data_IF_319974212291
#
_entry.id   IF_319974212291
#
_cell.length_a   1.000
_cell.length_b   1.000
_cell.length_c   1.000
_cell.angle_alpha   90.00
_cell.angle_beta   90.00
_cell.angle_gamma   90.00
#
_symmetry.space_group_name_H-M   'P 1'
#
loop_
_entity.id
_entity.type
_entity.pdbx_description
1 polymer ?
#
# COMPACT_ATOMS: atom_id res chain seq x y z
N UNK A 1 -10.89 31.73 6.61
CA UNK A 1 -10.04 30.86 6.67
C UNK A 1 -10.83 30.02 7.80
N UNK A 2 -11.30 28.80 7.74
CA UNK A 2 -11.72 28.10 8.12
C UNK A 2 -11.94 26.30 7.75
N UNK A 3 -11.03 26.03 7.33
CA UNK A 3 -10.64 24.03 7.39
C UNK A 3 -9.69 23.70 7.82
N UNK A 4 -9.61 23.27 9.26
CA UNK A 4 -8.68 22.43 9.88
C UNK A 4 -9.40 21.92 10.58
N UNK A 5 -10.13 20.78 10.40
CA UNK A 5 -10.94 20.14 10.94
C UNK A 5 -10.70 18.47 10.40
N UNK A 6 -10.77 17.13 11.15
CA UNK A 6 -10.83 15.65 11.22
C UNK A 6 -9.26 15.34 11.17
N UNK A 7 -8.95 15.65 11.87
CA UNK A 7 -7.59 14.74 12.40
C UNK A 7 -6.89 13.94 13.74
N UNK A 8 -7.68 14.33 14.30
CA UNK A 8 -7.78 13.84 16.09
C UNK A 8 -9.51 13.88 16.37
N UNK A 9 -9.91 12.66 15.73
CA UNK A 9 -11.42 12.41 16.46
C UNK A 9 -11.84 10.70 15.96
N UNK A 10 -10.88 10.34 15.11
CA UNK A 10 -10.58 9.15 14.88
C UNK A 10 -10.28 7.95 15.86
N UNK A 11 -9.87 8.27 16.81
CA UNK A 11 -8.94 7.66 17.99
C UNK A 11 -9.79 7.30 18.98
N UNK A 12 -10.53 8.48 19.70
CA UNK A 12 -11.26 8.96 20.94
C UNK A 12 -12.51 8.51 21.09
N UNK A 13 -13.60 8.89 19.68
CA UNK A 13 -14.87 8.68 19.62
C UNK A 13 -15.55 7.23 19.18
N UNK A 14 -15.28 5.93 18.88
CA UNK A 14 -15.44 4.67 18.88
C UNK A 14 -16.21 3.79 19.91
N UNK A 15 -16.86 4.66 20.59
CA UNK A 15 -17.56 3.79 21.79
C UNK A 15 -19.14 5.21 21.90
N UNK A 16 -20.30 4.01 21.21
CA UNK A 16 -21.64 4.73 21.09
C UNK A 16 -22.45 4.95 20.27
N UNK A 17 -22.53 4.43 19.43
CA UNK A 17 -24.25 4.25 18.25
C UNK A 17 -24.49 3.22 17.79
N UNK A 18 -24.59 2.19 18.43
CA UNK A 18 -25.26 1.09 18.32
C UNK A 18 -26.95 0.88 18.89
N UNK A 19 -27.53 1.44 18.61
CA UNK A 19 -29.15 1.49 19.18
C UNK A 19 -30.19 2.45 17.91
N UNK A 20 -30.66 1.40 16.59
CA UNK A 20 -32.11 1.35 16.14
C UNK A 20 -32.52 1.21 14.86
N UNK A 21 -32.56 0.05 14.87
CA UNK A 21 -32.90 -1.17 13.64
C UNK A 21 -34.30 -0.32 13.63
N UNK A 22 -34.15 0.24 12.03
CA UNK A 22 -35.39 0.00 11.70
C UNK A 22 -35.35 0.13 10.47
N UNK A 23 -36.63 -1.29 9.82
CA UNK A 23 -36.62 -1.45 8.84
C UNK A 23 -37.08 -0.76 7.55
N UNK A 24 -36.18 -0.40 6.30
CA UNK A 24 -37.79 -0.26 5.45
C UNK A 24 -36.83 -0.78 3.70
N UNK A 25 -37.35 -1.01 2.62
CA UNK A 25 -37.82 -2.42 2.03
C UNK A 25 -36.74 -2.28 0.92
N UNK A 26 -36.63 -4.03 0.51
CA UNK A 26 -35.97 -4.45 -0.53
C UNK A 26 -36.92 -4.04 -1.87
N UNK A 27 -35.55 -3.00 -2.62
CA UNK A 27 -36.15 -2.48 -4.25
C UNK A 27 -35.34 -3.02 -5.01
N UNK A 28 -35.64 -3.89 -5.65
CA UNK A 28 -35.49 -3.77 -7.63
C UNK A 28 -33.77 -4.01 -7.91
N UNK A 29 -33.31 -5.37 -8.01
CA UNK A 29 -32.13 -5.87 -8.48
C UNK A 29 -32.77 -5.39 -9.75
N UNK A 30 -32.25 -4.14 -10.56
CA UNK A 30 -32.13 -3.74 -11.40
C UNK A 30 -30.87 -4.44 -12.39
N UNK A 31 -30.79 -5.44 -12.88
CA UNK A 31 -29.48 -5.75 -13.37
C UNK A 31 -29.31 -5.04 -14.87
N UNK A 32 -27.68 -4.55 -14.52
CA UNK A 32 -27.14 -3.97 -15.39
C UNK A 32 -26.71 -4.90 -15.83
N UNK A 33 -27.16 -5.19 -17.14
CA UNK A 33 -26.44 -5.86 -18.57
C UNK A 33 -25.08 -4.60 -18.77
N UNK A 34 -24.45 -5.17 -17.98
CA UNK A 34 -22.33 -4.60 -18.10
C UNK A 34 -22.04 -4.95 -19.63
N UNK A 35 -22.31 -4.49 -20.33
CA UNK A 35 -22.23 -4.75 -21.86
C UNK A 35 -20.48 -5.37 -21.58
N UNK A 36 -20.00 -6.41 -22.40
CA UNK A 36 -18.49 -7.05 -22.14
C UNK A 36 -17.80 -5.92 -22.91
N UNK A 37 -17.29 -5.08 -22.65
CA UNK A 37 -16.30 -4.08 -23.16
C UNK A 37 -14.53 -4.54 -23.81
N UNK A 38 -14.96 -5.72 -23.72
CA UNK A 38 -13.82 -6.55 -24.17
C UNK A 38 -12.56 -6.53 -23.40
N UNK A 39 -12.27 -6.15 -22.60
CA UNK A 39 -11.07 -5.85 -21.40
C UNK A 39 -11.53 -6.75 -20.64
N UNK A 40 -9.74 -7.52 -20.52
CA UNK A 40 -9.58 -8.49 -19.78
C UNK A 40 -8.90 -7.96 -18.75
N UNK A 41 -8.42 -9.13 -17.53
CA UNK A 41 -7.66 -8.56 -16.08
C UNK A 41 -6.27 -8.41 -16.84
N UNK A 42 -5.62 -7.77 -16.45
CA UNK A 42 -4.28 -7.29 -17.21
C UNK A 42 -3.35 -9.06 -16.65
N UNK A 43 -3.71 -9.40 -15.67
CA UNK A 43 -3.01 -10.41 -15.35
C UNK A 43 -3.44 -11.62 -16.12
N UNK A 44 -4.22 -11.50 -16.57
CA UNK A 44 -4.94 -12.40 -18.08
C UNK A 44 -4.18 -12.14 -18.79
N UNK A 45 -4.24 -11.23 -19.54
CA UNK A 45 -3.54 -10.84 -20.84
C UNK A 45 -1.91 -10.93 -20.82
N UNK A 46 -1.18 -11.13 -19.73
CA UNK A 46 -0.18 -11.30 -19.67
C UNK A 46 0.50 -13.12 -19.69
N UNK A 47 -0.97 -13.74 -19.08
CA UNK A 47 -1.38 -15.06 -18.88
C UNK A 47 -1.17 -15.65 -20.67
N UNK A 48 -2.09 -15.09 -21.33
CA UNK A 48 -2.17 -15.04 -22.86
C UNK A 48 -0.86 -15.11 -23.65
N UNK A 49 -0.22 -13.73 -23.06
CA UNK A 49 1.01 -13.69 -23.69
C UNK A 49 2.29 -14.69 -23.58
N UNK A 50 2.27 -15.09 -22.01
CA UNK A 50 3.20 -16.33 -21.53
C UNK A 50 2.96 -17.46 -22.35
N UNK A 51 1.66 -18.16 -22.67
CA UNK A 51 1.71 -19.00 -23.46
C UNK A 51 1.35 -18.95 -24.93
N UNK A 52 1.42 -17.52 -25.54
CA UNK A 52 1.92 -17.15 -26.88
C UNK A 52 3.20 -17.38 -27.46
N UNK A 53 4.12 -17.02 -26.29
CA UNK A 53 5.63 -16.61 -26.17
C UNK A 53 6.25 -17.61 -26.10
N UNK A 54 5.94 -19.01 -25.29
CA UNK A 54 6.76 -19.89 -24.41
C UNK A 54 7.58 -19.08 -23.26
N UNK A 55 7.20 -18.11 -22.88
CA UNK A 55 7.91 -17.10 -22.15
C UNK A 55 7.16 -16.92 -20.74
N UNK A 56 8.14 -17.02 -19.41
CA UNK A 56 7.73 -16.58 -17.98
C UNK A 56 7.30 -15.10 -17.68
N UNK A 57 5.84 -14.59 -17.63
CA UNK A 57 5.59 -13.23 -16.86
C UNK A 57 4.91 -13.10 -15.65
N UNK A 58 5.75 -12.68 -14.36
CA UNK A 58 5.31 -12.26 -13.60
C UNK A 58 4.74 -10.76 -13.58
N UNK A 59 3.43 -10.58 -13.21
CA UNK A 59 2.66 -9.92 -12.70
C UNK A 59 2.51 -9.19 -11.22
N UNK A 60 3.10 -7.96 -11.39
CA UNK A 60 2.65 -7.07 -9.78
C UNK A 60 1.20 -7.39 -9.12
N UNK A 61 1.25 -8.57 -8.49
CA UNK A 61 -0.38 -8.79 -7.59
C UNK A 61 -0.95 -7.57 -7.24
N UNK A 62 -0.74 -6.32 -7.29
CA UNK A 62 -1.12 -4.71 -6.92
C UNK A 62 -1.80 -4.49 -8.26
N UNK A 63 -1.82 -4.96 -9.30
CA UNK A 63 -2.20 -4.31 -10.57
C UNK A 63 -3.54 -5.22 -10.89
N UNK A 64 -4.69 -4.46 -10.60
CA UNK A 64 -6.07 -5.00 -11.11
C UNK A 64 -6.38 -4.46 -12.03
N UNK A 65 -6.15 -3.10 -12.88
CA UNK A 65 -6.75 -3.13 -14.32
C UNK A 65 -6.87 -4.26 -15.15
N UNK A 66 -7.96 -3.70 -16.26
CA UNK A 66 -8.29 -4.34 -17.43
C UNK A 66 -8.22 -3.66 -18.65
N UNK A 67 -7.77 -4.41 -19.41
CA UNK A 67 -7.05 -3.88 -20.91
C UNK A 67 -7.77 -4.67 -21.79
N UNK A 68 -7.45 -3.81 -23.04
CA UNK A 68 -7.11 -4.76 -24.37
C UNK A 68 -6.30 -5.88 -24.30
N UNK A 69 -6.48 -7.49 -24.79
CA UNK A 69 -5.62 -8.05 -25.26
C UNK A 69 -4.83 -7.56 -26.27
N UNK A 70 -3.11 -7.67 -26.14
CA UNK A 70 -2.59 -7.09 -27.27
C UNK A 70 -2.57 -7.68 -28.66
N UNK A 71 -2.02 -6.83 -30.00
CA UNK A 71 -2.04 -7.93 -30.50
C UNK A 71 -0.78 -8.35 -31.42
N UNK A 72 0.51 -7.52 -30.85
CA UNK A 72 1.75 -7.57 -31.36
C UNK A 72 2.63 -8.48 -31.56
N UNK A 73 2.88 -8.92 -33.01
CA UNK A 73 3.44 -10.10 -33.30
C UNK A 73 4.78 -10.75 -32.56
N UNK A 74 5.38 -10.09 -31.66
CA UNK A 74 6.58 -9.63 -30.73
C UNK A 74 6.18 -9.73 -29.51
N UNK A 75 7.41 -10.53 -28.70
CA UNK A 75 6.79 -9.93 -27.06
C UNK A 75 6.98 -8.70 -26.52
N UNK A 76 8.08 -7.97 -27.04
CA UNK A 76 8.15 -6.86 -26.45
C UNK A 76 7.44 -5.66 -26.64
N UNK A 77 7.20 -6.21 -27.85
CA UNK A 77 5.79 -5.42 -28.51
C UNK A 77 4.42 -5.48 -28.00
N UNK A 78 4.02 -6.88 -27.91
CA UNK A 78 3.00 -6.73 -26.97
C UNK A 78 3.02 -6.27 -25.47
N UNK A 79 4.09 -6.75 -24.82
CA UNK A 79 4.17 -6.18 -23.51
C UNK A 79 4.46 -4.32 -23.56
N UNK A 80 4.71 -3.51 -24.75
CA UNK A 80 4.46 -1.89 -24.68
C UNK A 80 2.76 -2.58 -24.81
N UNK A 81 2.73 -2.62 -25.40
CA UNK A 81 1.17 -2.65 -26.05
C UNK A 81 0.54 -2.55 -25.09
N UNK A 82 0.61 -3.42 -24.09
CA UNK A 82 0.31 -4.14 -22.69
C UNK A 82 0.13 -2.94 -21.65
N UNK A 83 1.10 -2.42 -21.35
CA UNK A 83 1.50 -1.32 -20.12
C UNK A 83 1.25 -0.11 -20.53
N UNK A 84 1.49 0.30 -22.09
CA UNK A 84 0.37 1.71 -22.42
C UNK A 84 -0.75 2.06 -22.07
N UNK A 85 -1.69 0.65 -21.45
CA UNK A 85 -2.97 1.06 -21.70
C UNK A 85 -2.84 1.25 -19.55
N UNK A 86 -2.41 1.24 -18.98
CA UNK A 86 -2.19 1.68 -17.78
C UNK A 86 -1.37 2.48 -17.36
N UNK A 87 -1.27 3.94 -16.67
CA UNK A 87 -0.71 4.66 -16.10
C UNK A 87 0.49 4.53 -15.25
N UNK A 88 1.69 4.60 -15.37
CA UNK A 88 2.52 3.76 -14.25
C UNK A 88 2.50 2.97 -13.93
N UNK A 89 2.60 2.25 -14.90
CA UNK A 89 2.75 0.53 -15.14
C UNK A 89 3.87 0.72 -16.34
N UNK A 90 5.15 -0.31 -16.06
CA UNK A 90 6.27 -0.54 -16.74
C UNK A 90 6.49 -1.56 -16.81
N UNK A 91 7.09 -2.95 -18.11
CA UNK A 91 7.62 -4.10 -18.09
C UNK A 91 9.28 -4.04 -17.82
N UNK A 92 10.01 -5.04 -16.96
CA UNK A 92 11.58 -4.96 -17.41
C UNK A 92 11.71 -6.52 -17.82
N UNK A 93 12.55 -6.48 -18.68
CA UNK A 93 13.49 -8.29 -18.58
C UNK A 93 14.65 -8.45 -17.45
N UNK A 94 14.33 -9.12 -16.87
CA UNK A 94 15.11 -9.62 -15.60
C UNK A 94 15.43 -11.12 -15.55
N UNK A 95 16.88 -11.10 -15.33
CA UNK A 95 17.90 -12.20 -15.58
C UNK A 95 17.85 -12.78 -14.01
N UNK A 96 18.08 -13.63 -13.61
CA UNK A 96 17.88 -14.14 -12.29
C UNK A 96 19.23 -15.23 -11.83
N UNK A 97 20.17 -14.81 -10.76
CA UNK A 97 21.09 -15.78 -10.92
C UNK A 97 20.44 -17.53 -10.95
N UNK A 98 21.73 -18.21 -11.43
CA UNK A 98 21.64 -19.86 -11.40
C UNK A 98 21.62 -20.56 -9.71
N UNK A 99 20.88 -20.17 -9.00
CA UNK A 99 20.99 -20.37 -7.95
C UNK A 99 20.67 -22.74 -8.63
N UNK A 100 21.49 -23.63 -8.21
CA UNK A 100 21.32 -24.85 -8.27
C UNK A 100 19.99 -25.25 -7.21
N UNK A 101 18.75 -25.51 -8.53
CA UNK A 101 17.63 -26.46 -8.41
C UNK A 101 16.42 -24.89 -7.18
N UNK A 102 16.49 -24.40 -7.72
CA UNK A 102 15.24 -23.21 -6.95
C UNK A 102 15.36 -22.07 -7.92
N UNK A 103 14.13 -22.07 -8.08
CA UNK A 103 12.98 -21.23 -9.44
C UNK A 103 13.03 -19.85 -7.98
N UNK A 104 13.59 -18.87 -7.93
CA UNK A 104 13.13 -17.59 -7.70
C UNK A 104 11.31 -17.70 -7.34
N UNK A 105 11.43 -17.23 -6.11
CA UNK A 105 10.10 -16.89 -5.81
C UNK A 105 8.95 -15.59 -6.43
N UNK A 106 8.29 -15.22 -7.23
CA UNK A 106 7.57 -14.51 -7.81
C UNK A 106 7.90 -13.11 -7.32
N UNK A 107 7.10 -12.73 -5.97
CA UNK A 107 6.87 -11.96 -5.01
C UNK A 107 8.30 -11.01 -4.67
N UNK A 108 9.80 -12.03 -4.33
CA UNK A 108 10.94 -11.81 -4.48
C UNK A 108 11.52 -11.13 -5.44
N UNK A 109 11.21 -11.32 -6.72
CA UNK A 109 11.76 -10.89 -7.97
C UNK A 109 11.11 -9.40 -7.69
N UNK A 110 9.87 -9.54 -7.97
CA UNK A 110 8.90 -8.08 -8.26
C UNK A 110 9.28 -7.26 -7.42
N UNK A 111 9.58 -7.42 -5.79
CA UNK A 111 9.85 -6.42 -5.04
C UNK A 111 10.89 -6.18 -5.19
N UNK A 112 12.63 -6.86 -5.73
CA UNK A 112 13.61 -6.80 -5.91
C UNK A 112 13.68 -5.57 -7.21
N UNK A 113 12.89 -5.91 -7.99
CA UNK A 113 12.66 -5.21 -9.17
C UNK A 113 12.18 -4.09 -8.82
N UNK A 114 10.99 -4.01 -8.30
CA UNK A 114 10.72 -2.61 -7.67
C UNK A 114 11.83 -2.13 -6.91
N UNK A 115 12.52 -2.55 -5.92
CA UNK A 115 13.64 -1.67 -5.16
C UNK A 115 14.67 -1.27 -6.17
N UNK A 116 15.32 -1.89 -7.05
CA UNK A 116 16.03 -1.58 -8.10
C UNK A 116 15.59 -0.06 -9.18
N UNK A 117 14.49 -0.26 -8.91
CA UNK A 117 13.99 0.98 -10.06
C UNK A 117 13.76 2.08 -9.18
N UNK A 118 13.78 2.10 -8.17
CA UNK A 118 13.08 3.18 -7.10
C UNK A 118 14.97 3.83 -6.41
N UNK A 119 16.17 3.35 -6.60
CA UNK A 119 17.47 3.43 -5.58
C UNK A 119 17.49 4.84 -7.33
N UNK A 120 17.57 6.22 -6.27
CA UNK A 120 17.66 7.86 -7.08
C UNK A 120 19.36 7.53 -6.86
N UNK A 121 20.32 6.86 -6.34
CA UNK A 121 21.55 6.77 -6.31
C UNK A 121 22.25 6.32 -7.66
N UNK A 122 23.07 6.79 -8.00
CA UNK A 122 24.03 6.06 -9.16
C UNK A 122 24.78 4.88 -8.93
N UNK A 123 24.83 3.93 -7.80
CA UNK A 123 26.01 3.49 -7.02
C UNK A 123 25.73 3.22 -5.64
N UNK A 124 26.10 1.86 -4.98
CA UNK A 124 26.07 2.08 -3.61
C UNK A 124 26.83 0.54 -3.53
N UNK A 125 27.55 1.23 -2.27
CA UNK A 125 28.47 -0.33 -1.72
C UNK A 125 28.22 -0.33 -0.36
N UNK A 126 27.90 -1.12 0.30
CA UNK A 126 27.95 -1.25 1.20
C UNK A 126 28.39 -2.96 2.13
N UNK A 127 29.42 -2.68 3.04
CA UNK A 127 30.28 -3.76 3.32
C UNK A 127 30.09 -3.79 4.87
N UNK A 128 30.03 -5.17 5.03
CA UNK A 128 29.59 -5.63 6.29
C UNK A 128 31.02 -6.32 6.87
N UNK A 129 32.16 -5.45 7.51
CA UNK A 129 33.18 -5.68 7.92
C UNK A 129 33.56 -7.43 9.05
N UNK A 130 32.22 -7.71 9.60
CA UNK A 130 31.68 -9.13 10.56
C UNK A 130 31.88 -9.92 9.63
N UNK A 131 31.35 -9.94 8.73
CA UNK A 131 30.80 -10.96 7.77
C UNK A 131 32.31 -10.87 6.20
N UNK A 132 32.76 -9.96 6.11
CA UNK A 132 34.01 -10.08 5.26
C UNK A 132 33.15 -9.98 3.47
N UNK A 133 31.68 -9.29 3.76
CA UNK A 133 31.01 -9.42 2.54
C UNK A 133 30.88 -7.85 1.76
N UNK A 134 30.45 -7.85 0.99
CA UNK A 134 30.07 -6.45 0.62
C UNK A 134 28.61 -6.83 -0.71
N UNK A 135 27.70 -5.97 -0.24
CA UNK A 135 26.73 -5.30 -0.98
C UNK A 135 26.87 -4.38 -2.50
N UNK A 136 27.19 -4.81 -3.89
CA UNK A 136 27.19 -3.78 -4.42
C UNK A 136 25.68 -3.45 -5.88
N UNK A 137 25.41 -2.38 -5.62
CA UNK A 137 24.61 -1.38 -6.82
C UNK A 137 25.40 -0.42 -7.54
N UNK A 138 25.13 -0.66 -8.44
CA UNK A 138 24.88 0.14 -10.00
C UNK A 138 24.15 0.34 -11.03
N UNK A 139 23.35 1.77 -10.88
CA UNK A 139 22.24 1.87 -11.65
C UNK A 139 22.52 2.39 -13.07
N UNK A 140 21.61 2.08 -13.69
CA UNK A 140 21.75 2.42 -15.25
C UNK A 140 23.06 2.28 -15.97
N UNK A 141 23.33 1.45 -15.95
CA UNK A 141 25.00 0.63 -16.48
C UNK A 141 24.44 0.68 -18.08
N UNK A 142 25.34 1.09 -19.13
CA UNK A 142 24.54 1.06 -20.38
C UNK A 142 25.00 -0.63 -20.60
N UNK A 143 23.83 -0.85 -22.09
CA UNK A 143 23.73 -2.39 -22.49
C UNK A 143 24.83 -2.58 -23.33
N UNK A 144 25.91 -3.58 -22.99
CA UNK A 144 26.43 -3.80 -24.53
C UNK A 144 25.81 -4.98 -25.25
N UNK A 145 26.24 -4.63 -26.32
CA UNK A 145 25.89 -5.63 -27.58
C UNK A 145 26.24 -7.42 -27.06
N UNK A 146 25.32 -8.11 -27.54
CA UNK A 146 25.58 -9.39 -26.80
C UNK A 146 26.01 -9.64 -25.87
N UNK A 147 25.60 -8.83 -24.77
CA UNK A 147 25.38 -9.13 -23.05
C UNK A 147 24.72 -10.28 -22.83
N UNK A 148 23.74 -10.62 -23.69
CA UNK A 148 22.93 -12.21 -23.00
C UNK A 148 24.20 -13.26 -23.02
N UNK A 149 24.68 -13.21 -23.81
CA UNK A 149 25.50 -14.16 -24.23
C UNK A 149 27.10 -14.21 -22.81
N UNK A 150 27.00 -13.27 -22.57
CA UNK A 150 28.06 -12.88 -21.40
C UNK A 150 27.17 -13.57 -20.07
N UNK A 151 25.97 -13.92 -20.04
CA UNK A 151 25.38 -14.00 -18.67
C UNK A 151 25.55 -15.44 -17.92
N UNK A 152 26.31 -16.41 -18.56
CA UNK A 152 26.65 -17.84 -17.87
C UNK A 152 28.05 -17.31 -17.88
N UNK A 153 28.80 -16.50 -17.99
CA UNK A 153 30.10 -16.32 -17.99
C UNK A 153 30.68 -15.54 -16.67
N UNK A 154 29.02 -14.52 -16.42
CA UNK A 154 29.16 -13.77 -14.73
C UNK A 154 29.44 -14.85 -13.76
N UNK A 155 30.03 -14.33 -12.84
CA UNK A 155 30.48 -14.65 -11.42
C UNK A 155 29.55 -14.27 -10.27
N UNK A 156 28.17 -14.53 -9.84
CA UNK A 156 27.89 -16.12 -9.94
C UNK A 156 26.85 -16.07 -11.56
N UNK A 157 26.56 -17.15 -11.93
CA UNK A 157 26.07 -17.13 -13.15
C UNK A 157 24.56 -17.09 -13.53
N UNK A 158 24.23 -16.28 -14.49
CA UNK A 158 22.73 -16.16 -14.53
C UNK A 158 21.95 -16.70 -15.30
N UNK A 159 20.88 -17.15 -15.26
CA UNK A 159 20.38 -17.85 -16.22
C UNK A 159 19.59 -16.99 -17.76
N UNK A 160 20.40 -17.50 -18.45
CA UNK A 160 20.08 -17.15 -19.98
C UNK A 160 18.49 -16.64 -20.11
N UNK A 161 17.55 -17.68 -19.41
CA UNK A 161 16.07 -17.52 -19.44
C UNK A 161 15.65 -16.48 -18.77
N UNK A 162 15.22 -15.73 -19.27
CA UNK A 162 15.07 -14.02 -18.54
C UNK A 162 13.42 -14.38 -18.28
N UNK A 163 12.94 -13.64 -17.07
CA UNK A 163 11.95 -13.29 -16.60
C UNK A 163 11.10 -11.87 -17.26
N UNK A 164 10.22 -12.18 -17.40
CA UNK A 164 9.50 -10.54 -17.94
C UNK A 164 8.14 -10.09 -16.54
N UNK A 165 8.72 -9.06 -15.97
CA UNK A 165 7.83 -8.62 -14.91
C UNK A 165 7.68 -7.20 -15.42
N UNK A 166 5.79 -7.53 -15.15
CA UNK A 166 5.09 -6.04 -14.90
C UNK A 166 4.68 -5.93 -13.93
N UNK A 167 4.82 -4.43 -13.64
CA UNK A 167 5.16 -3.87 -12.21
C UNK A 167 4.71 -2.75 -12.40
N UNK A 168 4.15 -1.93 -10.94
CA UNK A 168 3.91 -0.33 -10.74
C UNK A 168 5.41 0.19 -9.90
N UNK A 169 6.23 0.60 -11.01
CA UNK A 169 7.59 0.54 -9.61
C UNK A 169 7.43 1.65 -9.04
N UNK A 170 6.81 2.23 -8.65
CA UNK A 170 6.45 3.64 -7.51
C UNK A 170 4.49 2.83 -7.38
N UNK A 171 4.80 2.17 -6.16
CA UNK A 171 2.88 1.79 -6.15
C UNK A 171 2.26 2.84 -5.15
N UNK A 172 1.33 3.04 -6.02
CA UNK A 172 0.18 4.26 -5.47
C UNK A 172 0.11 4.39 -4.26
N UNK A 173 1.12 4.85 -3.58
CA UNK A 173 0.80 5.49 -1.72
C UNK A 173 -0.02 6.60 -2.11
N UNK A 174 -1.76 6.19 -2.06
CA UNK A 174 -2.52 7.09 -2.01
C UNK A 174 -2.40 8.78 -2.69
N UNK A 175 -1.41 8.82 -3.91
CA UNK A 175 -1.52 9.79 -5.00
C UNK A 175 -2.44 9.65 -5.81
N UNK A 176 -3.16 8.68 -6.11
CA UNK A 176 -3.81 8.65 -7.35
C UNK A 176 -5.50 8.62 -6.51
N UNK A 177 -5.70 9.48 -5.52
CA UNK A 177 -6.81 10.31 -5.25
C UNK A 177 -7.10 11.23 -6.04
N UNK A 178 -7.55 11.42 -7.36
CA UNK A 178 -8.02 12.39 -7.72
C UNK A 178 -8.42 13.95 -7.18
N UNK A 179 -7.68 14.63 -6.80
CA UNK A 179 -8.18 16.01 -5.73
C UNK A 179 -7.28 16.46 -5.34
N UNK A 180 -7.20 17.84 -4.43
CA UNK A 180 -6.15 18.18 -3.53
C UNK A 180 -5.59 16.88 -2.38
N UNK A 181 -4.60 17.66 -1.85
CA UNK A 181 -3.84 16.68 -1.21
C UNK A 181 -5.08 16.39 0.31
N UNK A 182 -5.87 17.47 -0.03
CA UNK A 182 -7.13 17.37 1.61
C UNK A 182 -7.92 16.22 1.19
N UNK A 183 -8.48 16.26 -0.03
CA UNK A 183 -9.51 15.49 -0.81
C UNK A 183 -9.08 13.50 -0.50
N UNK A 184 -7.36 13.38 -1.26
CA UNK A 184 -6.87 12.47 -1.17
C UNK A 184 -6.75 11.74 0.20
N UNK A 185 -6.57 12.88 1.15
CA UNK A 185 -6.44 12.49 2.88
C UNK A 185 -7.75 12.20 2.99
N UNK A 186 -9.02 12.81 3.04
CA UNK A 186 -10.48 12.72 3.47
C UNK A 186 -10.64 11.31 2.82
N UNK A 187 -10.24 10.62 1.86
CA UNK A 187 -10.88 9.62 1.17
C UNK A 187 -10.30 8.30 1.44
N UNK A 188 -9.04 8.70 2.01
CA UNK A 188 -7.62 7.63 2.66
C UNK A 188 -8.82 7.46 3.99
N UNK A 189 -8.93 8.60 4.56
CA UNK A 189 -9.53 8.39 6.07
C UNK A 189 -11.32 7.42 5.89
N UNK A 190 -11.57 7.71 4.74
CA UNK A 190 -13.25 7.05 4.47
C UNK A 190 -13.20 5.56 4.60
N UNK A 191 -11.67 5.23 3.66
CA UNK A 191 -11.56 3.77 3.21
C UNK A 191 -11.16 3.19 4.32
N UNK A 192 -10.68 3.96 5.37
CA UNK A 192 -9.83 3.02 6.97
C UNK A 192 -11.13 3.27 7.83
N UNK A 193 -11.64 3.63 7.82
CA UNK A 193 -13.02 3.85 8.72
C UNK A 193 -13.97 2.76 7.95
N UNK A 194 -14.05 2.60 7.02
CA UNK A 194 -14.61 1.30 6.10
C UNK A 194 -14.07 0.12 6.25
N UNK A 195 -13.10 0.15 6.37
CA UNK A 195 -12.47 -1.38 6.13
C UNK A 195 -12.52 -2.03 8.35
N UNK A 196 -12.00 -0.68 9.09
CA UNK A 196 -12.35 -0.90 10.50
C UNK A 196 -13.53 -1.15 10.81
N UNK A 197 -14.87 -0.92 9.92
CA UNK A 197 -16.22 -1.32 10.40
C UNK A 197 -16.05 -2.48 9.96
N UNK A 198 -15.50 -3.15 8.76
CA UNK A 198 -15.91 -4.58 8.55
C UNK A 198 -15.07 -5.50 9.21
N UNK A 199 -13.68 -5.25 10.13
CA UNK A 199 -13.27 -5.82 10.70
C UNK A 199 -13.82 -6.40 12.10
N UNK A 200 -13.24 -7.25 12.38
CA UNK A 200 -14.02 -8.14 13.87
C UNK A 200 -13.33 -7.42 14.65
N UNK A 201 -13.84 -7.47 16.46
CA UNK A 201 -13.24 -6.28 17.54
C UNK A 201 -11.85 -6.76 17.46
N UNK A 202 -11.74 -7.73 17.50
CA UNK A 202 -10.28 -8.52 18.03
C UNK A 202 -9.26 -8.36 16.53
N UNK A 203 -9.56 -8.45 15.57
CA UNK A 203 -8.70 -7.73 14.28
C UNK A 203 -9.02 -6.01 14.45
N UNK A 204 -9.38 -5.85 14.57
CA UNK A 204 -9.44 -4.11 15.47
C UNK A 204 -8.82 -3.63 16.36
N UNK A 205 -8.33 -4.50 17.41
CA UNK A 205 -7.40 -4.40 18.28
C UNK A 205 -6.33 -4.61 17.96
N UNK A 206 -6.43 -5.35 17.04
CA UNK A 206 -4.86 -6.06 16.67
C UNK A 206 -3.90 -4.93 15.58
N UNK A 207 -5.07 -4.26 15.01
CA UNK A 207 -4.82 -3.22 13.85
C UNK A 207 -4.56 -2.17 14.08
N UNK A 208 -5.56 -1.37 15.41
CA UNK A 208 -4.92 -0.49 16.66
C UNK A 208 -3.35 -0.29 17.00
N UNK A 209 -2.97 -1.72 17.34
CA UNK A 209 -1.79 -1.64 18.36
C UNK A 209 -0.58 -1.91 17.48
N UNK A 210 -0.82 -2.66 16.05
CA UNK A 210 -0.01 -2.37 15.03
C UNK A 210 0.24 -0.71 14.95
N UNK A 211 -1.03 0.21 14.32
CA UNK A 211 -0.80 1.47 14.08
C UNK A 211 -0.47 2.08 15.31
N UNK A 212 -0.25 1.92 16.45
CA UNK A 212 -0.20 2.28 17.77
C UNK A 212 1.95 2.44 17.87
N UNK A 213 2.33 1.30 17.50
CA UNK A 213 3.45 0.70 17.44
C UNK A 213 4.26 1.16 16.08
N UNK A 214 3.50 1.52 15.00
CA UNK A 214 3.61 2.37 13.75
C UNK A 214 3.98 3.59 14.19
N UNK A 215 3.48 4.15 14.77
CA UNK A 215 3.27 5.89 15.28
C UNK A 215 4.68 5.52 16.10
N UNK A 216 4.90 5.29 17.13
CA UNK A 216 5.89 5.63 18.18
C UNK A 216 7.38 4.78 17.66
N UNK A 217 7.47 4.31 16.52
CA UNK A 217 8.84 4.21 15.67
C UNK A 217 8.88 5.28 14.18
N UNK A 218 7.62 6.29 14.30
CA UNK A 218 8.04 7.32 13.39
C UNK A 218 8.76 8.29 13.85
N UNK A 219 9.38 9.27 13.43
CA UNK A 219 10.36 9.80 13.36
C UNK A 219 9.87 10.78 14.96
N UNK A 220 10.64 11.11 15.99
CA UNK A 220 10.38 11.88 17.35
C UNK A 220 9.93 13.30 16.72
N UNK A 221 10.86 14.32 16.38
CA UNK A 221 9.89 15.11 15.78
C UNK A 221 9.02 15.48 14.97
N UNK A 222 8.18 14.47 14.18
CA UNK A 222 7.16 14.32 13.49
C UNK A 222 6.17 13.83 14.50
N UNK A 223 6.47 13.20 15.55
CA UNK A 223 5.40 12.51 16.80
C UNK A 223 5.44 13.92 16.79
N UNK A 224 6.18 14.83 17.70
CA UNK A 224 5.93 15.64 18.69
C UNK A 224 4.87 17.42 17.99
N UNK A 225 5.55 17.23 16.68
CA UNK A 225 4.44 18.11 15.97
C UNK A 225 2.95 18.09 16.45
N UNK A 226 3.00 16.60 15.60
CA UNK A 226 1.80 16.23 15.36
C UNK A 226 0.85 16.05 16.81
N UNK A 227 1.59 15.74 17.82
CA UNK A 227 1.05 15.80 19.73
C UNK A 227 0.57 17.28 19.98
N UNK A 228 1.39 18.36 19.23
CA UNK A 228 1.12 19.48 19.64
C UNK A 228 -0.11 19.90 18.85
N UNK A 229 -0.22 19.97 17.53
CA UNK A 229 -1.01 20.25 16.65
C UNK A 229 -2.37 19.22 17.30
N UNK A 230 -2.75 18.14 17.71
CA UNK A 230 -3.41 17.71 17.85
C UNK A 230 -4.08 18.28 19.32
N UNK A 231 -3.19 18.38 20.11
CA UNK A 231 -3.23 18.81 21.27
C UNK A 231 -3.97 20.60 21.64
N UNK A 232 -3.80 21.50 20.21
CA UNK A 232 -4.24 22.49 19.93
C UNK A 232 -5.51 22.20 19.11
N UNK A 233 -5.70 21.51 18.64
CA UNK A 233 -7.17 21.12 17.91
C UNK A 233 -8.22 20.47 19.13
N UNK A 234 -7.79 19.93 19.61
CA UNK A 234 -8.40 19.24 20.84
C UNK A 234 -9.24 20.13 21.82
N UNK A 235 -7.91 21.65 21.72
CA UNK A 235 -8.57 22.38 23.02
C UNK A 235 -9.85 23.65 22.20
N UNK A 236 -9.13 23.46 20.44
CA UNK A 236 -10.29 24.34 19.96
C UNK A 236 -11.51 23.54 19.97
N UNK A 237 -11.62 22.36 19.76
CA UNK A 237 -13.31 21.26 19.69
C UNK A 237 -13.67 21.43 20.78
N UNK A 238 -13.28 21.38 21.76
CA UNK A 238 -13.74 21.68 23.63
C UNK A 238 -14.30 22.51 23.66
N UNK A 239 -13.35 23.64 23.34
CA UNK A 239 -14.05 25.52 22.73
C UNK A 239 -15.33 25.59 22.54
N UNK A 240 -15.54 24.49 21.15
CA UNK A 240 -16.18 25.16 19.96
C UNK A 240 -17.62 24.28 20.57
N UNK A 241 -17.33 23.44 21.80
CA UNK A 241 -18.64 22.75 22.44
C UNK A 241 -19.78 23.76 23.03
N UNK A 242 -20.90 23.10 23.01
CA UNK A 242 -22.19 24.50 23.96
C UNK A 242 -21.53 23.53 25.63
N UNK A 243 -21.70 24.63 26.15
CA UNK A 243 -21.61 24.25 27.53
C UNK A 243 -22.22 22.98 28.55
N UNK A 244 -22.81 22.54 27.88
CA UNK A 244 -23.91 21.56 28.50
C UNK A 244 -22.89 20.07 27.66
N UNK A 245 -22.35 20.10 26.38
CA UNK A 245 -21.93 19.34 25.80
C UNK A 245 -20.64 19.03 26.73
N UNK A 246 -19.73 20.26 26.84
CA UNK A 246 -18.59 19.77 27.87
C UNK A 246 -19.08 19.55 29.20
N UNK A 247 -20.04 19.96 29.93
CA UNK A 247 -20.35 19.17 31.11
C UNK A 247 -20.69 17.68 31.17
N UNK A 248 -21.51 17.06 30.31
CA UNK A 248 -21.45 15.80 29.50
C UNK A 248 -20.06 15.09 29.64
N UNK A 249 -19.07 15.91 29.13
CA UNK A 249 -17.86 15.28 28.63
C UNK A 249 -16.96 14.69 29.81
N UNK A 250 -17.28 15.98 30.65
CA UNK A 250 -16.55 16.27 32.26
C UNK A 250 -16.64 15.20 33.11
N UNK A 251 -18.49 14.97 33.08
CA UNK A 251 -19.21 13.91 33.83
C UNK A 251 -18.74 12.53 33.01
N UNK A 252 -18.55 12.21 31.69
CA UNK A 252 -17.85 10.83 31.19
C UNK A 252 -16.76 10.85 31.37
N UNK A 253 -15.81 11.83 31.44
CA UNK A 253 -14.36 11.49 31.75
C UNK A 253 -14.07 10.94 33.50
N UNK A 254 -15.29 12.02 34.57
CA UNK A 254 -14.73 11.67 35.26
C UNK A 254 -15.39 10.50 36.20
N UNK A 255 -16.39 9.97 35.72
CA UNK A 255 -16.86 8.35 35.81
C UNK A 255 -15.93 7.42 35.20
N UNK A 256 -15.41 7.69 33.87
CA UNK A 256 -14.36 7.17 33.30
C UNK A 256 -13.01 6.74 34.14
N UNK A 257 -12.75 8.05 34.42
CA UNK A 257 -11.15 7.65 35.64
C UNK A 257 -11.75 6.84 36.91
N UNK A 258 -12.89 7.30 37.49
CA UNK A 258 -13.20 6.32 38.88
C UNK A 258 -13.46 5.08 38.60
N UNK A 259 -13.89 4.46 37.35
CA UNK A 259 -13.94 3.12 37.04
C UNK A 259 -12.63 2.51 36.51
N UNK A 260 -11.16 3.20 36.21
CA UNK A 260 -10.09 2.79 36.10
C UNK A 260 -9.11 3.20 36.45
N UNK A 261 -8.99 4.02 37.38
CA UNK A 261 -8.17 4.55 38.61
C UNK A 261 -8.76 4.82 39.97
N UNK A 262 -10.30 4.56 40.04
CA UNK A 262 -10.46 5.45 41.28
C UNK A 262 -11.00 4.08 42.72
N UNK A 263 -11.01 2.80 41.65
CA UNK A 263 -10.93 1.91 42.58
C UNK A 263 -10.49 1.43 43.67
N UNK A 264 -10.06 2.32 44.03
CA UNK A 264 -8.49 1.94 44.98
C UNK A 264 -9.08 2.17 46.59
N UNK A 265 -10.37 1.75 46.88
CA UNK A 265 -10.91 1.83 48.21
C UNK A 265 -10.86 0.48 48.61
N UNK A 266 -9.95 0.02 49.44
CA UNK A 266 -9.92 -1.06 49.64
C UNK A 266 -8.62 -1.13 50.85
N UNK A 267 -8.50 -1.13 51.86
CA UNK A 267 -8.47 -1.49 53.29
C UNK A 267 -7.16 -0.05 54.07
N UNK A 268 -7.52 -0.44 55.86
CA UNK A 268 -8.39 -1.81 56.05
C UNK A 268 -9.78 -1.40 56.65
#
# INVERSE_FOLDING_TARGET
>A
MRIGWILMLGLCVVLWAFAQSGQAPRSGAKGSSQKDDGRIPIAQAAQELEKKFAVKILVDPGLTARVNPPQAETLERALDELVRQVSGVVWRKVYTNKVLGEEPQPERVINAVRALLNIDLGGVLVVDQRANTLNSFVANYPLTPGFEQGLEQMQPPFSAKPLYVILEPRPRALTELKGTRLEQFAKAQQQLLELLARMTPEERAQALRAGFQMWMNADPELRYQMMFEGLRMSFEWWQSLPPDQQQQMMEMGRKWFEQYFGGGDGMP
#
